data_IF_961273883490
#
_entry.id   IF_961273883490
#
_cell.length_a   1.000
_cell.length_b   1.000
_cell.length_c   1.000
_cell.angle_alpha   90.00
_cell.angle_beta   90.00
_cell.angle_gamma   90.00
#
_symmetry.space_group_name_H-M   'P 1'
#
loop_
_entity.id
_entity.type
_entity.pdbx_description
1 polymer ?
#
# COMPACT_ATOMS: atom_id res chain seq x y z
N UNK A 1 -2.73 -21.48 1.33
CA UNK A 1 -4.16 -20.92 0.55
C UNK A 1 -4.45 -19.66 1.19
N UNK A 2 -5.08 -18.55 0.47
CA UNK A 2 -5.17 -17.66 1.59
C UNK A 2 -6.72 -18.48 1.98
N UNK A 3 -7.04 -18.13 3.32
CA UNK A 3 -7.69 -19.01 4.07
C UNK A 3 -8.88 -17.75 4.08
N UNK A 4 -10.26 -18.28 2.99
CA UNK A 4 -11.16 -17.90 3.42
C UNK A 4 -11.96 -17.59 4.61
N UNK A 5 -11.30 -16.55 5.28
CA UNK A 5 -11.75 -16.36 6.61
C UNK A 5 -12.88 -15.74 7.28
N UNK A 6 -13.34 -15.23 6.28
CA UNK A 6 -14.75 -14.05 6.34
C UNK A 6 -16.07 -15.19 5.77
N UNK A 7 -16.92 -14.39 6.24
CA UNK A 7 -18.46 -14.99 5.76
C UNK A 7 -18.85 -14.71 4.32
N UNK A 8 -18.22 -14.00 3.70
CA UNK A 8 -18.46 -13.92 2.41
C UNK A 8 -17.34 -14.10 1.92
N UNK A 9 -17.74 -14.90 0.57
CA UNK A 9 -16.66 -15.35 -0.25
C UNK A 9 -15.84 -14.47 -0.86
N UNK A 10 -14.69 -13.91 -1.25
CA UNK A 10 -13.79 -12.63 -1.23
C UNK A 10 -13.04 -13.69 -2.72
N UNK A 11 -13.11 -12.53 -4.00
CA UNK A 11 -13.00 -13.18 -5.00
C UNK A 11 -12.27 -11.52 -6.23
N UNK A 12 -11.38 -11.46 -6.26
CA UNK A 12 -11.13 -10.49 -7.62
C UNK A 12 -12.40 -10.67 -8.94
N UNK A 13 -12.54 -9.44 -9.14
CA UNK A 13 -13.50 -9.05 -10.45
C UNK A 13 -13.23 -9.49 -11.47
N UNK A 14 -12.11 -10.60 -11.76
CA UNK A 14 -12.11 -11.10 -12.97
C UNK A 14 -12.64 -12.40 -12.73
N UNK A 15 -13.43 -13.16 -13.82
CA UNK A 15 -13.98 -14.06 -13.96
C UNK A 15 -13.12 -15.37 -13.86
N UNK A 16 -13.07 -16.61 -12.73
CA UNK A 16 -11.79 -17.15 -12.81
C UNK A 16 -12.48 -18.95 -13.34
N UNK A 17 -13.78 -18.71 -13.62
CA UNK A 17 -14.32 -20.20 -13.79
C UNK A 17 -14.76 -20.44 -15.32
N UNK A 18 -13.79 -19.84 -16.32
CA UNK A 18 -13.57 -19.65 -17.58
C UNK A 18 -13.62 -21.42 -18.41
N UNK A 19 -14.07 -21.95 -18.99
CA UNK A 19 -13.93 -23.08 -19.45
C UNK A 19 -13.10 -22.72 -20.55
N UNK A 20 -11.98 -23.71 -20.20
CA UNK A 20 -11.03 -23.80 -21.33
C UNK A 20 -11.45 -24.31 -23.04
N UNK A 21 -11.19 -23.45 -23.85
CA UNK A 21 -11.84 -24.30 -25.29
C UNK A 21 -10.62 -25.08 -26.10
N UNK A 22 -10.19 -26.41 -25.89
CA UNK A 22 -9.65 -26.94 -26.80
C UNK A 22 -8.57 -27.66 -26.10
N UNK A 23 -9.41 -28.92 -25.19
CA UNK A 23 -8.34 -30.35 -24.55
C UNK A 23 -7.49 -29.76 -23.93
N UNK A 24 -6.15 -29.07 -23.99
CA UNK A 24 -5.42 -28.67 -23.66
C UNK A 24 -5.47 -28.44 -21.38
N UNK A 25 -4.85 -29.31 -20.89
CA UNK A 25 -4.97 -29.25 -19.72
C UNK A 25 -3.93 -27.95 -19.15
N UNK A 26 -4.49 -26.70 -18.92
CA UNK A 26 -3.88 -25.72 -18.58
C UNK A 26 -2.95 -25.89 -17.38
N UNK A 27 -2.03 -25.54 -17.30
CA UNK A 27 -1.24 -25.53 -16.25
C UNK A 27 -1.63 -24.47 -15.04
N UNK A 28 -2.23 -24.91 -13.87
CA UNK A 28 -2.63 -24.77 -13.21
C UNK A 28 -2.46 -23.28 -12.01
N UNK A 29 -1.70 -22.60 -13.47
CA UNK A 29 -1.35 -20.89 -12.41
C UNK A 29 -3.24 -20.15 -12.73
N UNK A 30 -3.49 -20.18 -11.26
CA UNK A 30 -4.71 -19.43 -11.13
C UNK A 30 -4.78 -18.25 -12.02
N UNK A 31 -5.65 -17.79 -13.14
CA UNK A 31 -5.41 -16.33 -13.50
C UNK A 31 -6.06 -15.15 -12.22
N UNK A 32 -4.64 -14.80 -12.21
CA UNK A 32 -4.78 -13.36 -11.37
C UNK A 32 -5.01 -12.08 -12.10
N UNK A 33 -5.46 -10.97 -11.54
CA UNK A 33 -5.73 -9.83 -12.20
C UNK A 33 -4.39 -8.81 -11.64
N UNK A 34 -3.64 -8.30 -11.92
CA UNK A 34 -2.96 -6.94 -11.82
C UNK A 34 -2.88 -6.09 -12.15
N UNK A 35 -2.23 -5.19 -12.24
CA UNK A 35 -2.36 -3.67 -13.35
C UNK A 35 -0.74 -3.44 -12.98
N UNK A 36 0.18 -2.55 -13.76
CA UNK A 36 0.95 -1.62 -13.44
C UNK A 36 0.42 -0.17 -12.71
N UNK A 37 0.90 0.58 -11.58
CA UNK A 37 0.35 2.02 -11.20
C UNK A 37 0.50 3.04 -11.90
N UNK A 38 1.35 3.05 -12.60
CA UNK A 38 2.34 4.00 -13.44
C UNK A 38 3.19 4.67 -12.53
N UNK A 39 3.68 5.71 -12.93
CA UNK A 39 4.49 7.23 -11.70
C UNK A 39 6.00 6.35 -11.50
N UNK A 40 6.77 5.40 -12.62
CA UNK A 40 7.93 4.60 -11.68
C UNK A 40 8.09 3.69 -11.27
N UNK A 41 6.58 3.05 -10.18
CA UNK A 41 6.55 2.25 -9.20
C UNK A 41 6.68 0.79 -10.27
N UNK A 42 7.55 -0.38 -9.46
CA UNK A 42 7.47 -1.61 -9.80
C UNK A 42 6.29 -2.27 -9.13
N UNK A 43 5.54 -3.19 -9.76
CA UNK A 43 4.75 -3.78 -9.37
C UNK A 43 4.97 -5.19 -8.75
N UNK A 44 5.07 -4.76 -6.97
CA UNK A 44 5.41 -6.36 -6.22
C UNK A 44 5.39 -7.35 -6.55
N UNK A 45 6.09 -8.52 -6.65
CA UNK A 45 6.30 -9.65 -7.07
C UNK A 45 5.22 -10.87 -6.19
N UNK A 46 4.59 -10.13 -4.77
CA UNK A 46 3.43 -10.38 -4.22
C UNK A 46 2.27 -10.09 -4.89
N UNK A 47 2.25 -8.68 -5.42
CA UNK A 47 1.03 -8.70 -6.09
C UNK A 47 0.99 -9.91 -7.36
N UNK A 48 1.44 -9.96 -7.97
CA UNK A 48 1.57 -10.88 -9.39
C UNK A 48 1.33 -12.24 -8.80
N UNK A 49 2.23 -12.76 -7.82
CA UNK A 49 1.91 -14.65 -7.64
C UNK A 49 1.21 -14.59 -6.50
N UNK A 50 0.70 -13.78 -5.36
CA UNK A 50 -0.17 -13.60 -4.43
C UNK A 50 -1.14 -14.65 -4.52
N UNK A 51 -1.67 -14.49 -3.31
CA UNK A 51 -3.40 -15.19 -2.91
C UNK A 51 -4.03 -14.69 -2.43
N UNK A 52 -4.06 -13.42 -2.07
CA UNK A 52 -4.80 -12.25 -1.07
C UNK A 52 -5.35 -11.88 -2.14
N UNK A 53 -6.84 -11.52 -1.37
CA UNK A 53 -7.56 -10.90 -2.15
C UNK A 53 -7.90 -9.21 -0.97
N UNK A 54 -7.75 -8.20 -2.40
CA UNK A 54 -8.01 -6.61 -1.65
C UNK A 54 -8.31 -5.93 -2.63
N UNK A 55 -9.40 -5.36 -2.27
CA UNK A 55 -10.38 -4.47 -3.73
C UNK A 55 -9.74 -2.82 -3.43
N UNK A 56 -8.76 -2.57 -2.00
CA UNK A 56 -8.28 -1.23 -1.92
C UNK A 56 -6.43 -1.28 -2.62
N UNK A 57 -6.26 -2.59 -2.80
CA UNK A 57 -4.71 -2.85 -3.27
C UNK A 57 -4.51 -1.44 -4.71
N UNK A 58 -3.60 -1.02 -4.86
CA UNK A 58 -3.37 -0.50 -6.02
C UNK A 58 -3.04 -1.03 -6.95
N UNK A 59 -2.48 -2.34 -7.17
CA UNK A 59 -2.09 -3.60 -7.82
C UNK A 59 -3.24 -4.29 -8.35
N UNK A 60 -3.84 -4.60 -7.33
CA UNK A 60 -5.03 -5.97 -7.63
C UNK A 60 -6.15 -5.19 -7.12
N UNK A 61 -6.62 -4.44 -7.14
CA UNK A 61 -7.90 -3.73 -6.83
C UNK A 61 -8.02 -2.41 -8.17
N UNK A 62 -9.49 -2.05 -8.10
CA UNK A 62 -9.77 -0.95 -8.94
C UNK A 62 -9.39 0.08 -8.12
N UNK A 63 -8.03 0.31 -7.30
CA UNK A 63 -7.44 2.02 -7.28
C UNK A 63 -7.11 2.86 -7.94
N UNK A 64 -7.14 3.86 -8.20
CA UNK A 64 -6.11 4.67 -9.24
C UNK A 64 -5.30 5.60 -8.07
N UNK A 65 -3.78 5.88 -8.30
CA UNK A 65 -3.48 6.61 -7.50
C UNK A 65 -2.90 7.77 -8.74
N UNK A 66 -3.26 9.37 -7.86
CA UNK A 66 -3.43 10.32 -8.82
C UNK A 66 -2.43 11.29 -7.34
N UNK A 67 -2.36 12.38 -7.83
CA UNK A 67 -1.88 13.70 -7.30
C UNK A 67 -0.28 13.39 -6.36
N UNK A 68 -1.03 13.64 -5.33
CA UNK A 68 0.84 13.62 -4.46
C UNK A 68 1.31 12.27 -3.93
N UNK A 69 2.47 11.92 -4.21
CA UNK A 69 3.11 10.96 -3.85
C UNK A 69 4.28 11.80 -2.27
N UNK A 70 4.02 10.69 -1.36
CA UNK A 70 4.60 11.53 -0.25
C UNK A 70 5.20 10.21 0.41
N UNK A 71 6.51 10.55 1.22
CA UNK A 71 7.06 9.61 2.01
C UNK A 71 7.19 10.09 3.09
N UNK A 72 7.08 8.83 4.38
CA UNK A 72 7.44 8.89 5.56
C UNK A 72 7.70 8.04 6.64
N UNK A 73 7.89 7.51 7.42
CA UNK A 73 8.20 6.33 8.45
C UNK A 73 6.89 6.04 9.40
N UNK A 74 6.64 5.34 9.15
CA UNK A 74 5.62 4.03 9.60
C UNK A 74 5.70 4.28 11.39
N UNK A 75 4.62 4.41 11.87
CA UNK A 75 4.68 5.09 13.16
C UNK A 75 3.91 3.47 13.93
N UNK A 76 2.91 3.07 13.37
CA UNK A 76 1.54 2.23 13.87
C UNK A 76 1.39 1.07 12.39
N UNK A 77 1.13 -0.14 12.81
CA UNK A 77 0.75 -0.73 12.29
C UNK A 77 -0.38 -1.79 12.95
N UNK A 78 -1.39 -1.22 13.81
CA UNK A 78 -2.24 -2.15 14.81
C UNK A 78 -3.53 -1.94 14.17
N UNK A 79 -3.64 -1.71 13.27
CA UNK A 79 -4.98 -1.48 12.16
C UNK A 79 -4.93 -2.85 11.21
N UNK A 80 -5.71 -3.46 10.63
CA UNK A 80 -6.03 -4.20 9.80
C UNK A 80 -5.73 -3.65 8.68
N UNK A 81 -4.51 -3.62 7.50
CA UNK A 81 -3.77 -3.48 6.21
C UNK A 81 -4.36 -1.66 5.99
N UNK A 82 -4.47 -1.22 7.33
CA UNK A 82 -3.94 0.14 7.34
C UNK A 82 -3.01 0.45 7.75
N UNK A 83 -1.76 1.44 7.61
CA UNK A 83 -0.58 1.93 9.14
C UNK A 83 -1.21 3.31 8.76
N UNK A 84 -0.38 3.72 10.03
CA UNK A 84 -0.39 5.29 10.59
C UNK A 84 1.25 6.04 10.04
N UNK A 85 1.60 6.43 8.92
CA UNK A 85 3.01 7.29 8.74
C UNK A 85 3.00 8.54 9.25
N UNK A 86 4.51 8.66 9.85
CA UNK A 86 4.35 9.98 10.68
C UNK A 86 5.38 10.73 9.36
N UNK A 87 5.35 12.07 8.96
CA UNK A 87 6.00 12.98 8.53
C UNK A 87 6.96 13.75 9.31
N UNK A 88 7.59 13.75 9.35
CA UNK A 88 8.53 15.03 10.09
C UNK A 88 8.82 16.07 9.51
N UNK A 89 9.08 17.40 10.00
CA UNK A 89 9.20 18.54 8.85
C UNK A 89 9.46 19.66 9.66
N UNK A 90 10.47 20.69 9.49
CA UNK A 90 10.88 21.60 9.77
C UNK A 90 9.79 23.12 9.74
N UNK A 91 9.11 23.54 10.77
CA UNK A 91 8.78 24.88 10.26
C UNK A 91 8.89 26.54 11.10
N UNK A 92 9.49 27.14 10.00
CA UNK A 92 10.51 28.00 9.95
C UNK A 92 9.51 29.37 10.47
N UNK A 93 10.95 30.07 11.92
CA UNK A 93 9.41 30.97 12.47
C UNK A 93 10.13 32.38 11.86
N UNK A 94 9.67 33.23 11.17
CA UNK A 94 10.35 34.43 10.70
C UNK A 94 10.59 35.37 12.04
N UNK A 95 10.35 35.31 12.79
CA UNK A 95 9.94 36.41 13.95
C UNK A 95 12.17 35.97 14.43
N UNK A 96 12.02 34.73 14.76
CA UNK A 96 13.35 34.80 15.34
C UNK A 96 14.47 33.68 14.59
N UNK A 97 14.09 33.87 13.27
CA UNK A 97 14.46 33.12 12.07
C UNK A 97 15.14 31.71 12.53
N UNK A 98 14.59 31.35 13.24
CA UNK A 98 14.69 30.03 13.83
C UNK A 98 13.68 28.64 13.36
N UNK A 99 13.71 27.20 13.48
CA UNK A 99 12.86 26.20 12.73
C UNK A 99 12.69 25.56 13.68
N UNK A 100 11.46 25.42 13.99
CA UNK A 100 10.59 24.20 14.66
C UNK A 100 10.07 22.69 14.24
N UNK A 101 10.63 21.76 15.14
CA UNK A 101 10.29 20.58 14.55
C UNK A 101 8.57 20.23 14.81
N UNK A 102 7.78 20.02 13.53
CA UNK A 102 6.46 19.46 13.83
C UNK A 102 6.28 18.07 12.93
N UNK A 103 5.10 17.20 13.23
CA UNK A 103 4.75 16.32 12.51
C UNK A 103 3.57 15.94 12.06
N UNK A 104 3.19 15.53 11.00
CA UNK A 104 2.00 15.42 10.47
C UNK A 104 1.91 13.26 10.80
N UNK A 105 0.48 13.17 11.16
CA UNK A 105 0.17 11.91 10.86
C UNK A 105 -0.65 11.58 10.20
N UNK A 106 -0.23 10.62 9.13
CA UNK A 106 -1.28 10.34 8.01
C UNK A 106 -1.73 8.70 7.88
N UNK A 107 -2.89 8.33 7.67
CA UNK A 107 -3.37 7.08 7.77
C UNK A 107 -3.11 6.82 6.53
N UNK A 108 -3.04 5.54 5.89
CA UNK A 108 -2.31 4.52 4.58
C UNK A 108 -2.92 3.62 4.31
N UNK A 109 -3.38 2.64 3.23
CA UNK A 109 -3.68 1.45 3.31
C UNK A 109 -2.66 0.79 2.45
N UNK A 110 -2.28 -0.30 3.65
CA UNK A 110 -1.13 -1.03 3.22
C UNK A 110 -1.33 -2.28 2.94
N UNK A 111 -1.34 -2.72 1.10
CA UNK A 111 -1.87 -3.95 0.86
C UNK A 111 -0.85 -5.24 1.21
N UNK A 112 -1.52 -6.38 1.58
CA UNK A 112 -1.26 -7.68 1.65
C UNK A 112 0.54 -8.14 1.26
N UNK A 113 0.69 -7.38 0.46
CA UNK A 113 1.88 -7.64 -0.66
C UNK A 113 2.96 -7.19 -0.48
N UNK A 114 2.64 -6.19 0.65
CA UNK A 114 3.87 -5.72 1.33
C UNK A 114 3.83 -5.93 3.21
N UNK A 115 5.00 -6.37 3.71
CA UNK A 115 5.32 -6.91 4.61
C UNK A 115 5.65 -5.52 5.09
N UNK A 116 5.38 -4.20 6.08
CA UNK A 116 5.61 -3.54 6.78
C UNK A 116 6.13 -4.04 8.58
N UNK A 117 6.90 -3.61 8.54
CA UNK A 117 7.61 -3.09 10.45
C UNK A 117 7.43 -1.53 10.65
N UNK A 118 7.22 -1.30 12.24
CA UNK A 118 7.27 -0.25 12.47
C UNK A 118 8.95 0.86 12.51
N UNK A 119 8.48 1.58 12.25
CA UNK A 119 10.42 2.05 11.62
C UNK A 119 10.59 2.23 10.16
N UNK A 120 9.62 1.11 9.71
CA UNK A 120 10.51 1.40 7.54
C UNK A 120 9.96 2.74 7.15
N UNK A 121 10.65 3.24 6.35
CA UNK A 121 10.68 4.07 4.70
C UNK A 121 9.45 3.73 4.38
N UNK A 122 8.44 4.75 3.54
CA UNK A 122 7.08 3.98 2.79
C UNK A 122 7.24 5.24 2.17
N UNK A 123 6.91 4.97 1.01
CA UNK A 123 5.97 5.74 -0.50
C UNK A 123 4.73 5.50 -0.59
N UNK A 124 3.62 6.64 -0.22
CA UNK A 124 2.95 6.88 -0.65
C UNK A 124 2.30 7.41 -1.48
N UNK A 125 1.07 6.78 -2.07
CA UNK A 125 0.30 7.83 -3.26
C UNK A 125 -1.31 8.33 -2.76
N UNK A 126 -1.57 9.34 -2.83
CA UNK A 126 -2.80 9.80 -2.62
C UNK A 126 -3.60 8.87 -3.87
N UNK A 127 -4.70 8.95 -3.28
CA UNK A 127 -6.03 7.85 -4.20
C UNK A 127 -7.14 8.61 -3.81
N UNK A 128 -8.13 7.78 -4.32
CA UNK A 128 -9.32 8.02 -3.71
C UNK A 128 -10.07 7.55 -2.28
N UNK A 129 -11.30 8.70 -1.50
CA UNK A 129 -11.61 8.26 -0.25
C UNK A 129 -11.90 6.94 -0.37
N UNK A 130 -10.83 6.00 1.10
CA UNK A 130 -10.80 4.21 1.09
C UNK A 130 -12.20 4.16 2.37
N UNK A 131 -11.70 5.34 2.76
CA UNK A 131 -12.55 5.22 4.42
C UNK A 131 -12.37 6.71 5.17
N UNK A 132 -13.15 6.75 6.18
CA UNK A 132 -13.08 8.30 6.55
C UNK A 132 -11.54 9.35 7.06
N UNK A 133 -10.39 8.58 7.05
CA UNK A 133 -9.36 8.63 7.32
C UNK A 133 -8.27 8.53 6.01
N UNK A 134 -8.27 7.26 5.51
CA UNK A 134 -7.80 6.71 4.67
C UNK A 134 -7.89 7.00 3.17
N UNK A 135 -7.05 8.01 2.76
CA UNK A 135 -6.98 8.77 1.14
C UNK A 135 -5.70 8.97 0.49
N UNK A 136 -4.75 7.65 0.98
CA UNK A 136 -3.46 7.50 0.42
C UNK A 136 -3.26 5.57 0.40
N UNK A 137 -2.78 5.35 -0.41
CA UNK A 137 -2.25 3.86 -0.43
C UNK A 137 -0.49 3.85 -0.53
N UNK A 138 -0.19 2.64 0.53
CA UNK A 138 1.45 2.12 -0.18
C UNK A 138 1.47 1.65 -1.13
N UNK A 139 2.94 2.35 -1.99
CA UNK A 139 3.09 1.77 -3.18
C UNK A 139 4.73 1.04 -3.62
N UNK A 140 5.45 1.47 -2.35
CA UNK A 140 6.77 0.93 -2.25
C UNK A 140 7.43 1.22 -0.67
N UNK A 141 7.99 -0.09 -0.26
CA UNK A 141 8.40 0.01 1.24
C UNK A 141 9.85 -0.08 1.11
N UNK A 142 10.60 0.97 1.54
CA UNK A 142 12.25 0.58 2.03
C UNK A 142 12.10 0.41 3.36
N UNK A 143 12.85 -1.38 3.69
CA UNK A 143 13.12 -1.18 4.92
C UNK A 143 14.10 -0.80 5.15
N UNK A 144 14.23 -0.29 6.49
CA UNK A 144 15.22 0.80 7.41
C UNK A 144 15.79 0.59 8.67
N UNK A 145 16.78 -0.35 8.38
CA UNK A 145 16.94 -1.15 9.82
C UNK A 145 17.25 -0.44 11.08
N UNK A 146 17.54 0.83 10.63
CA UNK A 146 17.84 2.09 11.86
C UNK A 146 17.24 3.21 11.98
N UNK A 147 16.42 4.12 12.64
CA UNK A 147 16.84 5.41 13.34
C UNK A 147 15.61 5.71 14.44
N UNK A 148 16.09 5.71 15.56
CA UNK A 148 15.23 6.63 16.47
C UNK A 148 15.59 7.72 16.66
N UNK A 149 16.08 8.23 15.43
CA UNK A 149 16.03 9.55 15.27
C UNK A 149 15.46 10.45 14.29
N UNK A 150 14.92 11.78 14.40
CA UNK A 150 14.19 12.50 13.49
C UNK A 150 14.93 12.92 12.05
N UNK A 151 14.47 12.20 11.04
CA UNK A 151 14.86 11.97 9.73
C UNK A 151 13.67 13.08 8.99
N UNK A 152 14.42 14.39 8.43
CA UNK A 152 13.31 15.05 7.49
C UNK A 152 13.11 14.62 6.49
N UNK A 153 12.11 14.29 6.33
CA UNK A 153 11.54 13.54 5.04
C UNK A 153 12.30 12.23 5.00
#
# INVERSE_FOLDING_TARGET
>A
MAEQTEKAFQKQHLFQNAKSKGGKKITTKTKRWYKDVGLGFRTPAEAINGTYIDKKCPFTGDVSIRGRILTGVVHSTKMTNTIIIRREYLHYIPKYRRYEKRHKNLAAHCSPAFRVEIGDQVTVGQCRPLSKTVRFNVLRVSKNKAAKGFAKF
#
